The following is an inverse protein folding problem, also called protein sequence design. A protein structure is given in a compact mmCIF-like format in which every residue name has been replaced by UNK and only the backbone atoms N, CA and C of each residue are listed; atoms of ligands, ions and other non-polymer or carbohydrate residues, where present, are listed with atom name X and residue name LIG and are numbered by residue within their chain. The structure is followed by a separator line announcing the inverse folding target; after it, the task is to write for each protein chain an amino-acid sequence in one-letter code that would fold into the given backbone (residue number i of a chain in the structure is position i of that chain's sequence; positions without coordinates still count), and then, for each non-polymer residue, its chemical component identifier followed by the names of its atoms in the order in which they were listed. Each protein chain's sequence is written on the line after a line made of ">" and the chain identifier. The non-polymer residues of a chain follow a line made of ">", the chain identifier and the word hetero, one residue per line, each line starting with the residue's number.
data_IF_025378856967
#
_entry.id   IF_025378856967
#
_cell.length_a   1.000
_cell.length_b   1.000
_cell.length_c   1.000
_cell.angle_alpha   90.00
_cell.angle_beta   90.00
_cell.angle_gamma   90.00
#
_symmetry.space_group_name_H-M   'P 1'
#
loop_
_entity.id
_entity.type
_entity.pdbx_description
1 polymer ?
#
# COMPACT_ATOMS: atom_id res chain seq x y z
N UNK A 1 16.25 12.36 -19.37
CA UNK A 1 15.05 13.08 -19.87
C UNK A 1 15.13 12.23 -21.67
N UNK A 2 15.65 11.77 -22.37
CA UNK A 2 15.07 11.28 -23.23
C UNK A 2 14.32 9.85 -23.33
N UNK A 3 14.51 9.17 -21.88
CA UNK A 3 13.87 7.73 -21.73
C UNK A 3 12.67 7.85 -21.92
N UNK A 4 11.85 9.09 -21.00
CA UNK A 4 10.58 8.78 -21.10
C UNK A 4 9.74 8.88 -22.42
N UNK A 5 10.39 9.09 -23.27
CA UNK A 5 10.13 8.64 -24.40
C UNK A 5 9.94 7.57 -25.47
N UNK A 6 10.63 6.73 -24.49
CA UNK A 6 10.96 5.40 -24.88
C UNK A 6 10.08 4.05 -24.96
N UNK A 7 9.60 2.89 -24.96
CA UNK A 7 8.77 2.10 -25.10
C UNK A 7 9.17 1.95 -23.38
N UNK A 8 8.11 1.52 -22.83
CA UNK A 8 8.30 1.34 -21.04
C UNK A 8 9.58 0.17 -21.10
N UNK A 9 9.22 -0.92 -21.79
CA UNK A 9 10.76 -2.40 -21.63
C UNK A 9 11.86 -1.52 -21.88
N UNK A 10 12.26 -0.43 -22.99
CA UNK A 10 13.38 -0.09 -22.91
C UNK A 10 13.94 0.86 -21.69
N UNK A 11 12.67 1.04 -20.98
CA UNK A 11 13.65 1.60 -19.87
C UNK A 11 14.82 0.95 -19.15
N UNK A 12 15.62 1.93 -17.94
CA UNK A 12 16.70 1.09 -16.87
C UNK A 12 15.97 0.29 -16.30
N UNK A 13 14.60 0.36 -15.69
CA UNK A 13 13.51 -0.22 -14.72
C UNK A 13 12.12 -1.31 -15.25
N UNK A 14 12.18 -1.01 -16.67
CA UNK A 14 11.00 -1.60 -17.64
C UNK A 14 9.98 -0.72 -16.92
N UNK A 15 10.22 0.90 -16.70
CA UNK A 15 8.60 1.51 -16.58
C UNK A 15 8.35 1.79 -15.25
N UNK A 16 8.65 0.82 -14.11
CA UNK A 16 8.08 1.03 -12.79
C UNK A 16 8.18 2.48 -12.33
N UNK A 17 9.44 3.23 -12.30
CA UNK A 17 9.47 4.32 -11.84
C UNK A 17 8.44 5.44 -12.52
N UNK A 18 8.53 5.40 -13.79
CA UNK A 18 7.58 6.23 -14.64
C UNK A 18 5.86 5.66 -14.08
N UNK A 19 5.54 4.74 -14.13
CA UNK A 19 4.17 4.26 -13.77
C UNK A 19 4.39 4.69 -12.11
N UNK A 20 5.18 4.33 -11.27
CA UNK A 20 4.28 4.83 -9.77
C UNK A 20 4.13 6.83 -9.75
N UNK A 21 5.04 7.01 -10.33
CA UNK A 21 5.53 8.98 -10.33
C UNK A 21 3.94 9.17 -11.05
N UNK A 22 3.22 8.50 -12.02
CA UNK A 22 1.97 8.74 -12.74
C UNK A 22 0.96 8.17 -11.75
N UNK A 23 1.27 7.22 -11.05
CA UNK A 23 -0.15 6.97 -9.60
C UNK A 23 0.18 7.57 -8.37
N UNK A 24 1.42 8.30 -7.98
CA UNK A 24 1.55 9.34 -7.24
C UNK A 24 0.48 10.80 -7.50
N UNK A 25 0.69 11.23 -8.75
CA UNK A 25 0.36 12.37 -9.24
C UNK A 25 -0.89 12.39 -9.72
N UNK A 26 -1.89 10.81 -10.07
CA UNK A 26 -3.16 11.08 -9.68
C UNK A 26 -3.64 10.80 -8.60
N UNK A 27 -3.12 10.36 -7.68
CA UNK A 27 -3.13 10.37 -5.85
C UNK A 27 -3.38 11.74 -5.38
N UNK A 28 -2.25 12.72 -6.25
CA UNK A 28 -2.95 14.04 -5.71
C UNK A 28 -3.97 14.80 -6.13
N UNK A 29 -3.83 14.91 -7.60
CA UNK A 29 -5.43 15.29 -8.09
C UNK A 29 -6.77 14.62 -7.65
N UNK A 30 -6.44 13.41 -7.32
CA UNK A 30 -8.15 13.00 -6.61
C UNK A 30 -8.17 13.72 -5.27
N UNK A 31 -7.10 14.04 -4.46
CA UNK A 31 -6.88 14.52 -3.24
C UNK A 31 -7.37 16.16 -3.36
N UNK A 32 -6.48 16.65 -4.35
CA UNK A 32 -7.10 18.26 -4.87
C UNK A 32 -8.52 18.60 -5.45
N UNK A 33 -9.10 17.41 -5.75
CA UNK A 33 -10.80 17.62 -6.03
C UNK A 33 -11.33 18.40 -5.38
N UNK A 34 -12.39 19.48 -5.64
CA UNK A 34 -13.57 19.92 -4.63
C UNK A 34 -14.56 18.71 -4.15
N UNK A 35 -14.33 17.75 -4.69
CA UNK A 35 -15.46 16.93 -4.10
C UNK A 35 -14.61 15.63 -3.45
N UNK A 36 -13.53 16.03 -2.80
CA UNK A 36 -12.41 14.94 -2.17
C UNK A 36 -12.66 14.83 -1.07
N UNK A 37 -13.59 14.33 -0.38
CA UNK A 37 -13.21 14.34 1.69
C UNK A 37 -12.00 13.14 2.15
N UNK A 38 -11.66 13.61 3.39
CA UNK A 38 -10.99 12.39 3.63
C UNK A 38 -12.19 11.34 5.05
N UNK A 39 -12.92 10.77 4.20
CA UNK A 39 -13.72 10.02 4.57
C UNK A 39 -13.15 8.66 3.98
N UNK A 40 -14.14 7.32 4.15
CA UNK A 40 -13.54 6.13 4.20
C UNK A 40 -13.85 5.74 2.96
N UNK A 41 -14.78 6.19 2.02
CA UNK A 41 -15.05 5.39 1.05
C UNK A 41 -13.80 6.59 -0.35
N UNK A 42 -13.51 7.87 -0.34
CA UNK A 42 -12.93 8.47 -1.33
C UNK A 42 -11.58 8.24 -0.94
N UNK A 43 -11.35 7.82 0.14
CA UNK A 43 -9.12 7.49 0.58
C UNK A 43 -9.22 5.96 -0.30
N UNK A 44 -10.12 5.21 -0.10
CA UNK A 44 -9.65 4.13 -0.85
C UNK A 44 -9.03 3.54 -2.40
N UNK A 45 -9.57 4.72 -3.15
CA UNK A 45 -8.84 4.53 -4.66
C UNK A 45 -7.36 5.71 -4.32
N UNK A 46 -7.62 7.11 -3.05
CA UNK A 46 -6.10 7.31 -3.17
C UNK A 46 -4.75 6.57 -2.42
N UNK A 47 -5.84 5.65 -1.35
CA UNK A 47 -4.89 4.41 -1.13
C UNK A 47 -4.20 3.57 -2.05
N UNK A 48 -5.10 2.88 -2.94
CA UNK A 48 -4.78 1.73 -3.71
C UNK A 48 -3.43 2.51 -4.54
N UNK A 49 -3.49 3.86 -5.03
CA UNK A 49 -2.70 4.37 -5.84
C UNK A 49 -1.26 4.75 -5.02
N UNK A 50 -1.94 5.28 -4.06
CA UNK A 50 -0.86 5.83 -3.24
C UNK A 50 0.40 4.15 -3.06
N UNK A 51 -0.10 3.48 -2.27
CA UNK A 51 0.36 1.70 -2.20
C UNK A 51 1.06 1.33 -3.05
N UNK A 52 0.47 1.74 -4.08
CA UNK A 52 1.04 0.92 -5.43
C UNK A 52 2.02 1.72 -6.27
N UNK A 53 2.11 3.06 -5.94
CA UNK A 53 3.63 3.85 -6.19
C UNK A 53 4.33 3.56 -5.44
N UNK A 54 4.25 3.11 -4.02
CA UNK A 54 5.55 2.83 -3.40
C UNK A 54 6.17 1.32 -3.76
N UNK A 55 5.03 0.05 -4.01
CA UNK A 55 5.63 -0.95 -4.57
C UNK A 55 6.34 -0.79 -6.04
N UNK A 56 5.88 -0.15 -6.88
CA UNK A 56 6.40 0.16 -8.44
C UNK A 56 7.89 1.19 -7.64
N UNK A 57 8.15 1.77 -6.94
CA UNK A 57 8.99 2.78 -6.68
C UNK A 57 10.35 1.45 -6.21
N UNK A 58 9.46 0.55 -5.13
CA UNK A 58 10.51 -0.55 -4.41
C UNK A 58 11.11 -1.12 -5.55
N UNK A 59 10.13 -1.82 -6.44
CA UNK A 59 10.27 -2.30 -7.78
C UNK A 59 11.81 -2.37 -8.53
N UNK A 60 10.93 -0.59 -8.75
CA UNK A 60 12.22 -0.18 -9.54
C UNK A 60 13.73 -0.08 -9.01
N UNK A 61 13.60 0.25 -7.91
CA UNK A 61 15.09 0.49 -7.05
C UNK A 61 15.61 -1.05 -7.43
N UNK A 62 15.14 -2.14 -7.09
CA UNK A 62 15.95 -3.44 -7.16
C UNK A 62 16.35 -3.73 -8.18
N UNK A 63 15.37 -3.54 -9.89
CA UNK A 63 16.51 -3.40 -10.74
C UNK A 63 17.56 -2.64 -10.97
N UNK A 64 17.36 -1.65 -10.27
CA UNK A 64 17.92 -0.33 -10.53
C UNK A 64 19.96 -0.85 -10.08
N UNK A 65 19.33 -1.40 -9.20
CA UNK A 65 20.46 -2.21 -7.70
C UNK A 65 21.49 -2.87 -8.68
N UNK A 66 20.47 -3.77 -8.82
CA UNK A 66 21.05 -5.28 -9.92
C UNK A 66 21.73 -5.23 -11.17
N UNK A 67 20.89 -4.12 -12.09
CA UNK A 67 21.88 -3.46 -13.22
C UNK A 67 23.29 -2.62 -12.58
N UNK A 68 23.15 -2.09 -11.83
CA UNK A 68 24.26 -1.04 -11.06
C UNK A 68 25.22 -1.28 -10.81
N UNK A 69 25.51 -2.75 -10.12
CA UNK A 69 26.34 -3.35 -9.51
C UNK A 69 26.61 -4.81 -10.28
N UNK A 70 25.74 -5.86 -10.86
CA UNK A 70 25.68 -6.25 -11.94
C UNK A 70 25.20 -7.49 -10.55
N UNK A 71 24.68 -7.54 -10.34
CA UNK A 71 24.40 -8.88 -9.10
C UNK A 71 22.97 -9.64 -9.80
N UNK A 72 23.43 -10.63 -10.17
CA UNK A 72 22.53 -11.76 -10.57
C UNK A 72 21.30 -12.01 -9.60
N UNK A 73 19.99 -12.44 -10.39
CA UNK A 73 18.90 -12.67 -9.99
C UNK A 73 18.79 -14.41 -9.89
N UNK A 74 19.19 -14.29 -8.76
CA UNK A 74 19.28 -16.30 -8.06
C UNK A 74 20.51 -16.59 -10.08
N UNK A 75 19.53 -17.55 -10.47
CA UNK A 75 20.54 -18.66 -11.83
C UNK A 75 20.42 -17.44 -13.02
N UNK A 76 19.69 -16.41 -12.83
CA UNK A 76 19.51 -14.97 -14.25
C UNK A 76 20.86 -14.27 -13.85
N UNK A 77 21.38 -13.74 -15.20
CA UNK A 77 21.93 -12.50 -15.04
C UNK A 77 21.44 -11.36 -14.27
N UNK A 78 22.34 -10.44 -14.27
CA UNK A 78 21.60 -8.85 -13.68
C UNK A 78 20.62 -8.46 -14.35
N UNK A 79 20.32 -8.80 -16.13
CA UNK A 79 19.90 -8.12 -17.14
C UNK A 79 18.76 -9.53 -17.60
N UNK A 80 18.87 -10.47 -16.88
CA UNK A 80 17.32 -11.38 -16.58
C UNK A 80 16.26 -11.28 -16.49
N UNK A 81 15.18 -12.04 -16.49
CA UNK A 81 13.68 -11.73 -15.43
C UNK A 81 14.29 -11.16 -13.98
N UNK A 82 13.51 -9.85 -13.73
CA UNK A 82 13.75 -9.48 -12.05
C UNK A 82 13.17 -10.67 -11.19
N UNK A 83 13.95 -10.77 -10.36
CA UNK A 83 13.68 -11.21 -9.00
C UNK A 83 13.75 -11.06 -7.41
N UNK A 84 13.70 -11.55 -6.50
CA UNK A 84 13.69 -11.19 -5.25
C UNK A 84 13.83 -12.23 -4.31
N UNK A 85 15.02 -12.30 -3.62
CA UNK A 85 15.47 -13.40 -2.84
C UNK A 85 14.15 -12.58 -1.57
N UNK A 86 13.60 -13.97 -1.03
CA UNK A 86 12.90 -13.59 0.67
C UNK A 86 14.38 -14.16 1.75
N UNK A 87 13.60 -13.83 2.83
CA UNK A 87 14.06 -14.05 4.00
C UNK A 87 14.71 -15.67 4.36
N UNK A 88 13.37 -16.33 3.82
CA UNK A 88 14.11 -17.39 3.66
C UNK A 88 14.68 -18.17 2.78
N UNK A 89 15.26 -17.59 1.72
CA UNK A 89 16.51 -17.55 0.48
C UNK A 89 15.16 -18.14 -0.27
N UNK A 90 14.32 -18.27 -0.69
CA UNK A 90 13.62 -18.56 -1.96
C UNK A 90 13.58 -17.19 -3.05
N UNK A 91 13.77 -17.39 -4.48
CA UNK A 91 14.03 -16.34 -5.10
C UNK A 91 12.49 -16.60 -5.77
N UNK A 92 11.70 -15.37 -5.92
CA UNK A 92 10.11 -15.05 -6.51
C UNK A 92 10.32 -14.01 -7.78
N UNK A 93 9.62 -14.29 -8.74
CA UNK A 93 9.25 -13.19 -9.79
C UNK A 93 8.97 -11.93 -9.18
N UNK A 94 9.66 -10.90 -9.62
CA UNK A 94 9.37 -8.93 -9.17
C UNK A 94 8.64 -9.17 -9.33
N UNK A 95 8.07 -9.43 -10.80
CA UNK A 95 6.07 -9.37 -11.12
C UNK A 95 5.46 -9.50 -10.47
N UNK A 96 5.49 -10.78 -9.67
CA UNK A 96 4.10 -11.62 -9.02
C UNK A 96 4.21 -11.13 -7.84
N UNK A 97 5.17 -10.55 -7.49
CA UNK A 97 4.95 -10.29 -5.55
C UNK A 97 4.26 -8.87 -5.36
N UNK A 98 3.30 -8.47 -5.12
CA UNK A 98 3.13 -7.72 -4.38
C UNK A 98 3.25 -7.01 -3.47
N UNK A 99 4.36 -7.95 -2.34
CA UNK A 99 4.10 -7.56 -1.18
C UNK A 99 5.20 -6.42 -0.88
N UNK A 100 5.01 -4.96 -0.38
CA UNK A 100 5.71 -4.38 0.02
C UNK A 100 6.60 -4.17 0.84
N UNK A 101 6.59 -5.05 2.23
CA UNK A 101 7.27 -5.67 3.04
C UNK A 101 8.47 -6.46 2.71
N UNK A 102 8.26 -7.56 1.69
CA UNK A 102 9.08 -8.36 1.21
C UNK A 102 10.15 -7.49 0.25
N UNK A 103 9.54 -6.48 -0.41
CA UNK A 103 10.16 -5.49 -1.44
C UNK A 103 11.48 -4.90 -0.56
N UNK A 104 10.47 -4.23 0.54
CA UNK A 104 11.41 -2.89 1.29
C UNK A 104 12.99 -3.71 1.64
N UNK A 105 12.55 -5.21 2.24
CA UNK A 105 13.31 -5.78 3.11
C UNK A 105 14.36 -6.04 2.11
N UNK A 106 14.17 -6.69 0.78
CA UNK A 106 15.25 -6.86 -0.37
C UNK A 106 16.32 -5.44 -0.67
N UNK A 107 15.31 -4.78 -0.77
CA UNK A 107 16.04 -3.51 -1.11
C UNK A 107 16.72 -2.82 -0.15
N UNK A 108 16.06 -3.04 1.13
CA UNK A 108 17.10 -2.05 2.22
C UNK A 108 18.34 -3.36 2.30
N UNK A 109 18.12 -4.27 2.24
CA UNK A 109 19.46 -5.88 2.21
C UNK A 109 20.43 -5.17 1.13
N UNK A 110 20.35 -4.54 -0.41
CA UNK A 110 20.90 -4.19 -1.44
C UNK A 110 21.32 -3.17 -0.93
N UNK A 111 20.85 -2.05 -0.71
CA UNK A 111 21.09 -0.79 0.22
C UNK A 111 22.35 -1.02 1.15
N UNK A 112 21.78 -1.53 2.10
CA UNK A 112 23.09 -2.39 3.32
C UNK A 112 24.83 -2.98 2.52
N UNK A 113 24.33 -3.80 1.79
CA UNK A 113 25.31 -4.39 1.55
C UNK A 113 26.43 -3.87 0.24
N UNK A 114 26.00 -2.42 -0.32
CA UNK A 114 26.63 -1.83 -1.26
C UNK A 114 26.96 -0.63 -0.47
N UNK A 115 26.45 -0.04 1.11
CA UNK A 115 27.07 1.36 1.61
C UNK A 115 28.64 1.37 1.73
N UNK A 116 29.44 1.03 1.52
CA UNK A 116 30.93 1.63 1.29
C UNK A 116 30.62 1.94 0.12
N UNK A 117 30.46 1.38 -0.90
CA UNK A 117 30.27 1.90 -2.21
C UNK A 117 29.89 3.09 -2.91
N UNK A 118 28.67 3.06 -2.21
CA UNK A 118 27.00 4.04 -1.96
C UNK A 118 28.14 5.54 -1.32
N UNK A 119 28.52 5.35 0.40
CA UNK A 119 28.98 6.41 0.52
C UNK A 119 29.99 7.45 0.30
N UNK A 120 31.27 6.39 -0.35
CA UNK A 120 32.39 7.23 -1.55
C UNK A 120 31.64 7.28 -2.32
N UNK A 121 31.05 7.37 -3.26
CA UNK A 121 30.39 7.40 -4.66
C UNK A 121 29.67 8.16 -4.65
N UNK A 122 28.59 8.58 -3.86
CA UNK A 122 27.16 9.22 -3.81
C UNK A 122 27.40 10.19 -2.87
N UNK A 123 26.19 11.82 -3.04
CA UNK A 123 26.17 12.26 -1.52
C UNK A 123 24.71 12.11 -1.27
N UNK A 124 24.19 11.02 -1.71
CA UNK A 124 22.55 10.73 -1.37
C UNK A 124 23.12 10.12 0.07
N UNK A 125 22.04 10.02 0.58
CA UNK A 125 21.51 9.32 2.40
C UNK A 125 20.75 8.40 2.04
N UNK A 126 21.32 6.72 1.59
CA UNK A 126 21.11 5.31 0.88
C UNK A 126 20.67 5.20 2.79
N UNK A 127 19.39 5.26 3.05
CA UNK A 127 18.93 5.04 4.32
C UNK A 127 17.44 5.47 4.31
N UNK A 128 16.85 4.57 4.83
CA UNK A 128 15.41 4.89 5.23
C UNK A 128 14.72 5.52 6.06
N UNK A 129 14.13 6.27 5.97
CA UNK A 129 13.54 6.92 7.66
C UNK A 129 13.77 5.80 8.57
N UNK A 130 13.59 5.95 10.20
CA UNK A 130 13.48 5.01 11.28
C UNK A 130 12.24 4.59 10.89
N UNK A 131 11.31 5.86 10.79
CA UNK A 131 9.39 5.39 10.82
C UNK A 131 9.24 4.33 9.55
N UNK A 132 9.73 4.53 8.50
CA UNK A 132 9.19 3.93 7.04
C UNK A 132 8.76 2.17 7.16
N UNK A 133 9.60 1.60 7.78
CA UNK A 133 9.58 -0.13 8.20
C UNK A 133 8.62 0.57 9.33
N UNK A 134 7.98 0.85 10.40
CA UNK A 134 6.91 0.62 11.06
C UNK A 134 5.50 1.01 9.74
N UNK A 135 6.01 2.03 8.73
CA UNK A 135 4.19 2.68 8.26
C UNK A 135 3.95 1.17 6.79
N UNK A 136 5.51 0.70 6.20
CA UNK A 136 5.78 -0.13 5.77
C UNK A 136 5.09 -1.74 6.03
N UNK A 137 5.13 -1.70 7.57
CA UNK A 137 4.65 -2.51 8.23
C UNK A 137 2.92 -2.97 8.28
N UNK A 138 2.63 -1.45 8.77
CA UNK A 138 1.69 -1.28 8.65
C UNK A 138 0.27 -1.16 7.44
N UNK A 139 0.92 -0.69 6.70
CA UNK A 139 0.30 -0.74 5.20
C UNK A 139 0.14 -2.05 4.64
N UNK A 140 1.27 -3.19 4.98
CA UNK A 140 1.21 -4.44 4.04
C UNK A 140 0.08 -5.36 5.50
N UNK A 141 -0.18 -4.71 6.49
CA UNK A 141 -0.54 -5.11 7.44
C UNK A 141 -2.24 -5.53 7.10
N UNK A 142 -2.49 -3.81 6.15
CA UNK A 142 -3.85 -4.03 5.59
C UNK A 142 -3.82 -4.63 4.10
N UNK A 143 -2.65 -4.55 3.30
CA UNK A 143 -2.70 -4.86 1.84
C UNK A 143 -1.71 -5.54 1.21
N UNK A 144 -1.95 -6.89 2.30
CA UNK A 144 -0.14 -7.29 1.80
C UNK A 144 0.02 -8.42 0.39
N UNK A 145 -1.28 -8.55 -0.54
CA UNK A 145 -1.21 -8.60 -1.90
C UNK A 145 -2.54 -7.63 -2.96
N UNK A 146 -2.14 -6.43 -2.15
CA UNK A 146 -2.74 -5.67 -3.04
C UNK A 146 -4.23 -5.96 -3.65
N UNK A 147 -4.95 -6.64 -2.59
CA UNK A 147 -6.29 -6.81 -3.05
C UNK A 147 -7.46 -6.20 -2.09
N UNK A 148 -7.15 -5.36 -0.67
CA UNK A 148 -7.62 -4.80 0.31
C UNK A 148 -8.43 -3.16 -0.69
N UNK A 149 -7.66 -2.47 -1.20
CA UNK A 149 -8.07 -1.33 -1.73
C UNK A 149 -8.75 -1.64 -3.35
N UNK A 150 -8.41 -2.55 -3.40
CA UNK A 150 -9.38 -2.71 -5.16
C UNK A 150 -10.61 -3.63 -5.12
N UNK A 151 -10.74 -4.44 -4.17
CA UNK A 151 -11.71 -5.27 -4.29
C UNK A 151 -12.98 -5.09 -3.57
N UNK A 152 -14.08 -4.95 -3.69
CA UNK A 152 -14.94 -5.03 -2.56
C UNK A 152 -15.16 -6.17 -1.37
N UNK A 153 -14.86 -7.54 -1.68
CA UNK A 153 -14.26 -8.61 -1.26
C UNK A 153 -12.77 -9.03 -1.17
N UNK A 154 -11.83 -8.70 -0.71
CA UNK A 154 -10.69 -9.50 -0.38
C UNK A 154 -10.88 -10.66 -0.15
N UNK A 155 -9.55 -11.46 0.07
CA UNK A 155 -8.83 -13.00 0.53
C UNK A 155 -9.36 -12.73 1.62
N UNK A 156 -9.19 -11.68 2.53
CA UNK A 156 -9.29 -11.61 3.94
C UNK A 156 -10.51 -10.86 4.20
N UNK A 157 -12.01 -11.58 4.49
CA UNK A 157 -13.09 -11.14 4.76
C UNK A 157 -13.17 -10.26 5.92
N UNK A 158 -12.06 -10.53 7.02
CA UNK A 158 -12.23 -10.29 8.22
C UNK A 158 -11.37 -8.80 8.08
N UNK A 159 -10.27 -8.78 7.61
CA UNK A 159 -10.09 -7.06 6.73
C UNK A 159 -11.17 -6.40 6.47
N UNK A 160 -11.97 -6.94 5.18
CA UNK A 160 -13.02 -6.14 4.53
C UNK A 160 -13.66 -5.58 5.65
N UNK A 161 -14.46 -6.43 6.29
CA UNK A 161 -14.86 -5.60 7.80
C UNK A 161 -15.03 -4.09 8.09
N UNK A 162 -13.06 -3.76 7.75
CA UNK A 162 -13.11 -2.69 8.22
C UNK A 162 -13.40 -1.72 7.04
N UNK A 163 -13.44 -1.92 6.12
CA UNK A 163 -13.89 -1.27 4.26
C UNK A 163 -15.51 -0.67 4.80
N UNK A 164 -15.78 -1.10 5.46
CA UNK A 164 -17.34 -0.51 5.36
C UNK A 164 -17.57 0.10 7.30
N UNK A 165 -17.87 1.37 7.21
CA UNK A 165 -18.27 2.25 7.63
C UNK A 165 -19.23 1.47 9.00
N UNK A 166 -20.28 1.15 8.24
CA UNK A 166 -21.24 0.34 9.32
C UNK A 166 -21.08 -1.25 9.45
N UNK A 167 -21.13 -1.29 10.79
CA UNK A 167 -21.19 -2.46 11.44
C UNK A 167 -22.29 -3.24 11.58
N UNK A 168 -22.58 -4.53 12.05
CA UNK A 168 -23.78 -5.53 12.53
C UNK A 168 -23.20 -5.13 14.30
N UNK A 169 -24.44 -4.32 14.66
CA UNK A 169 -24.69 -4.09 16.28
C UNK A 169 -25.99 -4.57 16.62
N UNK A 170 -26.35 -4.45 18.41
CA UNK A 170 -27.35 -4.76 19.23
C UNK A 170 -28.02 -3.75 19.45
N UNK A 171 -29.16 -3.69 19.72
CA UNK A 171 -29.93 -2.38 20.77
C UNK A 171 -29.15 -1.87 21.62
N UNK A 172 -29.02 -2.97 22.34
CA UNK A 172 -27.83 -2.93 23.93
C UNK A 172 -26.77 -2.50 23.69
N UNK A 173 -26.03 -2.67 22.45
CA UNK A 173 -24.42 -2.14 22.19
C UNK A 173 -25.03 -0.52 21.62
N UNK A 174 -25.60 -0.45 20.88
CA UNK A 174 -26.13 1.25 20.41
C UNK A 174 -26.21 2.23 21.90
N UNK A 175 -27.26 1.51 22.55
CA UNK A 175 -27.66 2.51 23.85
C UNK A 175 -26.43 2.25 24.45
N UNK A 176 -25.50 1.64 24.83
CA UNK A 176 -24.22 1.72 25.51
C UNK A 176 -23.27 3.08 24.69
N UNK A 177 -23.56 3.03 23.44
CA UNK A 177 -22.42 4.01 23.20
C UNK A 177 -23.00 5.45 23.51
N UNK A 178 -24.54 5.45 23.39
CA UNK A 178 -25.22 6.81 23.62
C UNK A 178 -25.10 6.94 24.54
N UNK A 179 -25.01 6.13 25.81
CA UNK A 179 -25.07 6.50 27.20
C UNK A 179 -23.30 7.21 27.08
N UNK A 180 -22.48 6.77 26.29
CA UNK A 180 -20.87 6.74 26.32
C UNK A 180 -21.21 8.57 25.66
N UNK A 181 -22.12 8.89 25.44
CA UNK A 181 -21.71 10.43 24.52
C UNK A 181 -21.83 10.60 23.34
N UNK A 182 -21.16 8.74 22.83
CA UNK A 182 -21.14 8.81 21.19
C UNK A 182 -22.52 9.10 20.28
N UNK A 183 -21.80 9.86 19.48
CA UNK A 183 -22.61 10.26 18.20
C UNK A 183 -22.70 8.56 17.40
N UNK A 184 -24.12 8.64 17.17
CA UNK A 184 -24.32 7.48 16.28
C UNK A 184 -25.53 6.89 15.35
N UNK A 185 -25.22 6.52 14.35
CA UNK A 185 -25.88 6.33 12.91
C UNK A 185 -26.35 4.98 13.18
N UNK A 186 -27.71 4.42 12.89
CA UNK A 186 -28.23 3.70 12.69
C UNK A 186 -28.77 2.53 11.47
N UNK A 187 -29.01 1.67 11.14
CA UNK A 187 -29.55 1.52 10.14
C UNK A 187 -30.31 0.51 10.84
N UNK A 188 -31.60 0.30 11.26
CA UNK A 188 -32.58 -1.22 11.39
C UNK A 188 -33.19 -1.86 10.13
N UNK A 189 -33.09 -3.08 9.53
CA UNK A 189 -33.64 -3.87 8.63
C UNK A 189 -34.78 -4.40 9.36
N UNK A 190 -35.90 -4.18 9.48
CA UNK A 190 -37.40 -4.54 10.36
C UNK A 190 -38.08 -5.86 9.40
N UNK A 191 -38.28 -7.27 10.03
CA UNK A 191 -39.24 -7.95 8.93
C UNK A 191 -41.04 -7.26 9.07
N UNK A 192 -41.88 -7.82 8.35
CA UNK A 192 -42.80 -7.75 8.05
C UNK A 192 -43.90 -7.15 9.26
N UNK A 193 -43.49 -7.74 10.58
CA UNK A 193 -44.07 -7.08 11.67
C UNK A 193 -43.55 -6.02 12.55
N UNK A 194 -42.42 -5.48 11.92
CA UNK A 194 -41.85 -4.26 12.74
C UNK A 194 -40.54 -5.06 13.75
N UNK A 195 -39.87 -6.22 13.57
CA UNK A 195 -39.19 -6.67 14.36
C UNK A 195 -37.94 -6.96 13.93
N UNK A 196 -37.13 -6.22 14.27
CA UNK A 196 -35.48 -5.76 13.79
C UNK A 196 -34.75 -6.82 13.69
N UNK A 197 -34.39 -7.39 12.26
CA UNK A 197 -33.90 -8.77 12.28
C UNK A 197 -32.19 -8.17 12.42
N UNK A 198 -32.03 -7.32 11.78
CA UNK A 198 -30.89 -6.72 12.05
C UNK A 198 -30.50 -5.25 12.42
N UNK A 199 -29.27 -5.03 12.75
CA UNK A 199 -29.18 -3.45 13.44
C UNK A 199 -27.62 -3.59 12.87
N UNK A 200 -27.42 -2.40 12.24
CA UNK A 200 -26.11 -1.87 12.09
C UNK A 200 -25.83 -0.63 12.34
N UNK A 201 -24.60 0.12 13.12
CA UNK A 201 -24.43 1.28 13.34
C UNK A 201 -22.74 1.72 12.96
N UNK A 202 -22.84 3.07 12.61
CA UNK A 202 -21.39 3.45 12.26
C UNK A 202 -20.30 3.14 13.32
N UNK A 203 -19.25 2.18 13.12
CA UNK A 203 -18.15 2.53 13.23
C UNK A 203 -17.08 3.45 13.21
N UNK A 204 -16.31 4.26 14.16
CA UNK A 204 -15.03 5.08 13.87
C UNK A 204 -14.15 4.50 12.78
N UNK A 205 -14.42 5.07 11.14
CA UNK A 205 -13.11 4.42 10.17
C UNK A 205 -11.75 4.49 10.40
N UNK A 206 -11.88 4.69 12.07
CA UNK A 206 -9.77 5.46 11.82
C UNK A 206 -9.03 4.63 11.05
N UNK A 207 -9.15 3.24 11.15
CA UNK A 207 -8.15 2.14 10.46
C UNK A 207 -8.14 2.76 8.65
N UNK A 208 -8.84 2.71 8.36
CA UNK A 208 -8.92 3.82 6.93
C UNK A 208 -7.96 4.87 6.57
N UNK A 209 -8.48 6.15 7.33
CA UNK A 209 -8.31 6.98 7.23
C UNK A 209 -6.93 7.15 8.05
N UNK A 210 -6.39 6.33 9.21
CA UNK A 210 -4.88 6.70 9.58
C UNK A 210 -3.69 5.78 8.58
N UNK A 211 -4.82 4.77 7.47
CA UNK A 211 -3.51 4.57 6.81
C UNK A 211 -3.58 5.70 5.26
N UNK A 212 -4.59 6.53 5.02
CA UNK A 212 -4.81 7.50 4.22
C UNK A 212 -3.12 8.08 4.98
N UNK A 213 -3.68 8.98 6.05
CA UNK A 213 -2.39 9.64 6.33
C UNK A 213 -1.02 9.33 6.59
N UNK A 214 -1.16 7.76 6.84
CA UNK A 214 0.23 7.19 6.83
C UNK A 214 0.61 7.53 5.06
N UNK A 215 -0.06 6.70 4.18
CA UNK A 215 0.32 7.30 2.69
C UNK A 215 0.71 8.23 1.96
N UNK A 216 0.28 9.14 2.98
CA UNK A 216 -0.07 10.54 2.85
C UNK A 216 1.63 10.93 3.31
N UNK A 217 2.75 10.75 4.22
CA UNK A 217 3.25 11.36 4.51
C UNK A 217 4.64 11.18 3.14
N UNK A 218 5.27 12.14 3.02
CA UNK A 218 6.37 12.23 2.11
C UNK A 218 7.44 10.82 2.56
N UNK A 219 7.67 10.41 1.34
CA UNK A 219 8.37 8.81 1.92
C UNK A 219 10.51 9.56 1.11
#
# INVERSE_FOLDING_TARGET
>A
MNYYFMPLEEHPDYGYEMIGSIYYAAANDLCSSENFREDWYSVLPVNFLRRHCIELFLKSGIILFHKKFKLNFDNDKYNGEPKIKLNNGTWILLKTTHNIKDLYIYLNFLIKSNKDYLSKNTTTIWKFNDEFEKWINKINGYDSVSDYFRYPISKDKNKDKNKNFFRENTMQGIQKEIEQGKKTITLNVEDSNGDAKKIYSNHKPDKIVDLFKILQKDI
#
